data_IF_424330938696
#
_entry.id   IF_424330938696
#
_cell.length_a   1.000
_cell.length_b   1.000
_cell.length_c   1.000
_cell.angle_alpha   90.00
_cell.angle_beta   90.00
_cell.angle_gamma   90.00
#
_symmetry.space_group_name_H-M   'P 1'
#
loop_
_entity.id
_entity.type
_entity.pdbx_description
1 polymer ?
#
# COMPACT_ATOMS: atom_id res chain seq x y z
N UNK A 1 26.08 17.14 54.71
CA UNK A 1 24.71 16.83 53.08
C UNK A 1 25.28 17.92 51.92
N UNK A 2 24.90 17.60 51.07
CA UNK A 2 24.48 15.87 50.55
C UNK A 2 25.34 16.17 48.79
N UNK A 3 26.19 15.51 48.91
CA UNK A 3 26.60 15.07 47.57
C UNK A 3 26.04 13.85 47.00
N UNK A 4 25.41 13.12 47.48
CA UNK A 4 23.51 12.04 47.42
C UNK A 4 22.78 13.03 46.47
N UNK A 5 22.43 14.08 47.38
CA UNK A 5 21.42 14.88 47.39
C UNK A 5 21.28 16.10 46.15
N UNK A 6 22.51 16.53 45.83
CA UNK A 6 23.26 17.13 44.88
C UNK A 6 23.16 16.34 43.24
N UNK A 7 23.64 15.35 43.42
CA UNK A 7 23.23 14.30 42.47
C UNK A 7 22.17 13.75 42.01
N UNK A 8 21.43 13.90 43.12
CA UNK A 8 19.73 13.69 42.54
C UNK A 8 19.06 14.77 42.08
N UNK A 9 19.31 15.85 42.68
CA UNK A 9 19.17 17.34 42.07
C UNK A 9 19.74 16.98 40.62
N UNK A 10 20.79 16.97 40.80
CA UNK A 10 21.36 17.22 38.63
C UNK A 10 21.13 16.06 38.03
N UNK A 11 20.40 14.93 38.41
CA UNK A 11 19.84 13.62 37.74
C UNK A 11 18.41 14.62 37.30
N UNK A 12 17.47 14.96 38.54
CA UNK A 12 16.20 15.17 38.07
C UNK A 12 16.12 16.78 37.22
N UNK A 13 17.19 17.26 37.25
CA UNK A 13 17.63 18.38 36.02
C UNK A 13 17.06 17.97 35.09
N UNK A 14 18.91 17.28 34.90
CA UNK A 14 18.76 16.46 33.01
C UNK A 14 17.43 15.66 32.91
N UNK A 15 16.78 14.76 33.76
CA UNK A 15 15.57 14.16 33.12
C UNK A 15 14.54 15.38 32.65
N UNK A 16 14.52 16.46 33.75
CA UNK A 16 13.49 17.53 33.46
C UNK A 16 14.51 18.51 32.01
N UNK A 17 15.17 18.63 31.81
CA UNK A 17 15.37 19.07 30.85
C UNK A 17 15.37 18.42 29.22
N UNK A 18 16.00 16.98 29.97
CA UNK A 18 15.35 16.14 28.46
C UNK A 18 13.96 15.88 28.06
N UNK A 19 13.43 16.21 28.44
CA UNK A 19 11.63 16.32 28.38
C UNK A 19 10.84 17.71 27.97
N UNK A 20 11.96 18.51 28.45
CA UNK A 20 11.51 19.64 27.86
C UNK A 20 11.93 19.61 26.42
N UNK A 21 13.36 19.18 26.19
CA UNK A 21 14.07 19.14 24.81
C UNK A 21 13.10 18.12 23.92
N UNK A 22 12.80 16.72 24.56
CA UNK A 22 11.92 16.34 23.67
C UNK A 22 10.61 16.76 23.33
N UNK A 23 10.33 17.50 23.78
CA UNK A 23 8.82 18.38 23.95
C UNK A 23 9.08 19.60 23.01
N UNK A 24 10.06 20.20 22.62
CA UNK A 24 10.35 20.93 22.09
C UNK A 24 10.68 20.80 20.64
N UNK A 25 11.65 19.04 20.30
CA UNK A 25 11.59 18.36 19.47
C UNK A 25 10.69 18.30 18.58
N UNK A 26 9.40 17.92 19.46
CA UNK A 26 8.15 17.55 18.86
C UNK A 26 7.39 18.44 18.40
N UNK A 27 7.69 19.88 19.04
CA UNK A 27 6.52 21.41 18.06
C UNK A 27 6.85 22.05 17.37
N UNK A 28 8.51 22.29 17.41
CA UNK A 28 8.69 23.30 16.48
C UNK A 28 9.73 22.71 15.40
N UNK A 29 8.93 21.92 14.28
CA UNK A 29 9.20 22.01 13.24
C UNK A 29 10.59 21.59 12.13
N UNK A 30 11.50 20.42 12.08
CA UNK A 30 11.46 20.47 10.66
C UNK A 30 10.75 19.55 9.61
N UNK A 31 9.15 19.61 9.70
CA UNK A 31 8.00 19.50 9.27
C UNK A 31 8.24 20.51 7.91
N UNK A 32 9.52 21.05 7.65
CA UNK A 32 9.45 21.72 6.30
C UNK A 32 10.54 20.91 5.27
N UNK A 33 11.22 20.37 5.07
CA UNK A 33 11.34 19.19 4.86
C UNK A 33 10.06 18.71 3.77
N UNK A 34 9.41 17.93 4.68
CA UNK A 34 8.33 16.97 4.58
C UNK A 34 7.34 18.25 3.84
N UNK A 35 7.23 19.29 4.07
CA UNK A 35 6.24 20.74 3.41
C UNK A 35 6.29 20.83 2.61
N UNK A 36 7.67 21.07 2.45
CA UNK A 36 8.10 21.56 1.07
C UNK A 36 8.54 20.36 -0.05
N UNK A 37 8.70 19.07 -0.13
CA UNK A 37 8.57 18.38 -0.79
C UNK A 37 7.01 17.60 -0.81
N UNK A 38 6.31 17.93 -0.29
CA UNK A 38 4.56 17.65 -0.65
C UNK A 38 3.78 18.69 -0.48
N UNK A 39 4.54 20.21 -1.18
CA UNK A 39 3.53 21.57 -0.75
C UNK A 39 4.23 21.67 -2.07
N UNK A 40 5.50 21.12 -2.76
CA UNK A 40 5.00 21.72 -4.30
C UNK A 40 4.57 20.91 -5.09
N UNK A 41 3.18 21.67 -5.52
CA UNK A 41 1.90 21.05 -6.35
C UNK A 41 2.48 20.85 -7.33
N UNK A 42 1.87 19.49 -7.39
CA UNK A 42 2.65 19.01 -8.53
C UNK A 42 2.64 19.38 -10.02
N UNK A 43 3.71 19.26 -10.49
CA UNK A 43 4.03 19.80 -11.79
C UNK A 43 2.81 18.92 -13.04
N UNK A 44 1.65 19.42 -12.56
CA UNK A 44 0.37 18.88 -13.73
C UNK A 44 0.92 18.68 -14.75
N UNK A 45 0.61 17.09 -15.30
CA UNK A 45 1.30 17.06 -16.97
C UNK A 45 -0.50 18.01 -17.34
N UNK A 46 0.57 18.85 -18.53
CA UNK A 46 -0.76 19.46 -19.35
C UNK A 46 -1.56 18.74 -20.16
N UNK A 47 -2.85 18.67 -19.60
CA UNK A 47 -3.73 17.52 -19.13
C UNK A 47 -3.44 16.39 -18.73
N UNK A 48 -4.49 16.49 -17.79
CA UNK A 48 -5.91 16.78 -17.59
C UNK A 48 -6.86 14.87 -18.06
N UNK A 49 -7.31 14.16 -17.09
CA UNK A 49 -7.62 14.11 -15.85
C UNK A 49 -7.79 12.47 -15.28
N UNK A 50 -7.51 12.63 -14.25
CA UNK A 50 -8.23 11.28 -12.91
C UNK A 50 -7.94 12.06 -11.81
N UNK A 51 -8.53 12.18 -11.26
CA UNK A 51 -9.03 12.62 -9.51
C UNK A 51 -10.04 12.16 -9.34
N UNK A 52 -10.45 11.28 -7.90
CA UNK A 52 -11.53 11.43 -7.23
C UNK A 52 -11.27 10.22 -6.16
N UNK A 53 -10.40 10.66 -5.47
CA UNK A 53 -10.17 10.05 -3.57
C UNK A 53 -10.66 8.87 -3.35
N UNK A 54 -9.60 7.73 -3.70
CA UNK A 54 -9.72 6.67 -2.13
C UNK A 54 -8.86 6.01 -2.01
N UNK A 55 -8.02 5.00 -1.75
CA UNK A 55 -7.26 5.53 -0.14
C UNK A 55 -6.05 4.63 0.57
N UNK A 56 -5.25 5.13 1.38
CA UNK A 56 -4.28 4.49 1.90
C UNK A 56 -4.69 2.90 2.03
N UNK A 57 -3.74 2.52 0.95
CA UNK A 57 -3.67 0.81 1.27
C UNK A 57 -2.63 0.42 -0.62
N UNK A 58 -1.30 0.97 -0.42
CA UNK A 58 -0.84 0.10 -1.69
C UNK A 58 -0.52 -1.23 -1.42
N UNK A 59 -1.09 -2.26 -2.44
CA UNK A 59 -0.95 -3.13 -2.68
C UNK A 59 0.26 -3.47 -3.57
N UNK A 60 1.04 -4.73 -2.84
CA UNK A 60 2.74 -5.09 -2.84
C UNK A 60 2.38 -5.68 -3.95
N UNK A 61 3.03 -6.36 -5.25
CA UNK A 61 2.70 -6.99 -5.77
C UNK A 61 4.16 -8.10 -5.84
N UNK A 62 3.91 -9.30 -5.45
CA UNK A 62 4.76 -10.60 -5.20
C UNK A 62 5.40 -11.16 -6.63
N UNK A 63 6.56 -11.65 -7.28
CA UNK A 63 6.85 -11.76 -8.17
C UNK A 63 6.56 -13.03 -8.54
N UNK A 64 6.66 -14.32 -7.43
CA UNK A 64 7.42 -15.63 -7.13
C UNK A 64 6.00 -16.42 -6.86
N UNK A 65 4.82 -15.94 -6.59
CA UNK A 65 3.80 -16.94 -6.47
C UNK A 65 3.00 -17.86 -7.50
N UNK A 66 2.27 -18.57 -7.21
CA UNK A 66 1.34 -19.08 -7.98
C UNK A 66 0.10 -18.24 -8.44
N UNK A 67 -0.64 -18.80 -9.04
CA UNK A 67 -1.65 -18.47 -9.29
C UNK A 67 -2.69 -18.28 -8.05
N UNK A 68 -2.86 -19.33 -7.41
CA UNK A 68 -3.24 -19.27 -6.35
C UNK A 68 -3.60 -19.25 -5.03
N UNK A 69 -1.25 -18.51 -5.42
CA UNK A 69 -0.74 -17.87 -4.07
C UNK A 69 -1.63 -16.11 -4.41
N UNK A 70 -1.18 -15.63 -5.77
CA UNK A 70 -1.68 -14.26 -5.81
C UNK A 70 -3.35 -13.85 -5.42
N UNK A 71 -3.97 -15.01 -6.15
CA UNK A 71 -5.50 -14.43 -5.37
C UNK A 71 -5.64 -14.29 -4.09
N UNK A 72 -4.33 -15.18 -3.13
CA UNK A 72 -4.83 -15.14 -1.44
C UNK A 72 -4.43 -14.49 -1.23
N UNK A 73 -2.99 -13.62 -2.07
CA UNK A 73 -2.46 -12.33 -1.64
C UNK A 73 -3.23 -11.37 -1.85
N UNK A 74 -4.21 -11.21 -2.60
CA UNK A 74 -5.58 -9.94 -2.69
C UNK A 74 -6.49 -9.97 -1.91
N UNK A 75 -6.98 -11.31 -1.60
CA UNK A 75 -8.13 -11.98 -0.20
C UNK A 75 -7.31 -11.45 0.63
N UNK A 76 -6.24 -11.74 0.94
CA UNK A 76 -5.83 -11.15 2.74
C UNK A 76 -5.79 -10.32 2.82
N UNK A 77 -5.02 -9.38 2.09
CA UNK A 77 -5.19 -7.56 1.75
C UNK A 77 -6.35 -6.97 2.14
N UNK A 78 -7.43 -7.81 1.29
CA UNK A 78 -8.56 -6.41 1.45
C UNK A 78 -9.41 -7.25 2.79
N UNK A 79 -8.80 -8.05 3.60
CA UNK A 79 -8.86 -8.94 4.73
C UNK A 79 -10.40 -9.11 4.59
N UNK A 80 -10.63 -10.17 3.46
CA UNK A 80 -11.87 -11.16 3.58
C UNK A 80 -11.80 -12.42 3.11
N UNK A 81 -12.68 -13.01 4.21
CA UNK A 81 -13.05 -14.65 3.72
C UNK A 81 -13.08 -15.06 2.08
N UNK A 82 -12.39 -16.80 1.87
CA UNK A 82 -12.60 -17.20 0.43
C UNK A 82 -14.41 -17.40 -0.20
N UNK A 83 -15.59 -17.04 1.28
CA UNK A 83 -16.71 -16.78 0.65
C UNK A 83 -17.06 -15.56 0.47
N UNK A 84 -16.93 -14.59 1.04
CA UNK A 84 -16.87 -13.23 0.33
C UNK A 84 -16.17 -12.89 -0.53
N UNK A 85 -15.04 -13.10 -1.37
CA UNK A 85 -14.09 -12.72 -1.87
C UNK A 85 -15.21 -13.48 -3.36
N UNK A 86 -15.30 -14.44 -2.91
CA UNK A 86 -16.59 -15.90 -3.87
C UNK A 86 -17.63 -15.03 -4.46
N UNK A 87 -18.33 -14.54 -3.17
CA UNK A 87 -19.77 -14.37 -3.48
C UNK A 87 -19.56 -12.53 -4.01
N UNK A 88 -18.97 -11.99 -3.91
CA UNK A 88 -18.55 -10.47 -4.63
C UNK A 88 -18.28 -10.36 -5.59
N UNK A 89 -17.67 -11.82 -6.66
CA UNK A 89 -17.36 -11.85 -7.95
C UNK A 89 -18.23 -13.39 -8.34
N UNK A 90 -19.40 -13.16 -7.33
CA UNK A 90 -19.98 -14.75 -8.24
C UNK A 90 -19.68 -15.74 -8.62
N UNK A 91 -19.11 -16.20 -7.31
CA UNK A 91 -18.27 -18.07 -7.37
C UNK A 91 -18.46 -18.63 -6.23
N UNK A 92 -18.36 -19.80 -6.13
CA UNK A 92 -19.01 -20.25 -4.73
C UNK A 92 -17.07 -20.66 -3.67
N UNK A 93 -17.46 -20.44 -2.63
CA UNK A 93 -16.47 -20.64 -1.62
C UNK A 93 -15.35 -21.53 -2.11
N UNK A 94 -16.00 -22.90 -2.50
CA UNK A 94 -15.02 -24.11 -3.08
C UNK A 94 -15.02 -23.72 -4.53
N UNK A 95 -14.81 -23.12 -5.04
CA UNK A 95 -14.12 -22.31 -6.11
C UNK A 95 -13.39 -21.87 -5.74
N UNK A 96 -13.28 -20.93 -5.21
CA UNK A 96 -12.16 -20.12 -4.21
C UNK A 96 -10.81 -20.45 -3.97
N UNK A 97 -11.55 -22.05 -3.12
CA UNK A 97 -10.66 -22.89 -2.54
C UNK A 97 -9.55 -23.68 -3.33
N UNK A 98 -10.34 -24.38 -4.06
CA UNK A 98 -9.63 -24.86 -5.48
C UNK A 98 -8.58 -24.02 -6.10
N UNK A 99 -8.91 -22.29 -6.41
CA UNK A 99 -7.77 -21.47 -6.82
C UNK A 99 -6.69 -21.61 -6.52
N UNK A 100 -7.05 -21.11 -4.98
CA UNK A 100 -5.98 -20.90 -4.06
C UNK A 100 -5.08 -21.99 -3.68
N UNK A 101 -5.49 -22.54 -4.11
CA UNK A 101 -4.73 -24.08 -4.00
C UNK A 101 -4.21 -24.63 -5.37
N UNK A 102 -4.03 -23.98 -6.54
CA UNK A 102 -4.11 -24.09 -7.60
C UNK A 102 -4.05 -25.52 -8.15
N UNK A 103 -5.74 -25.91 -7.95
CA UNK A 103 -6.30 -27.02 -8.25
C UNK A 103 -7.17 -26.90 -9.46
N UNK A 104 -7.49 -26.21 -9.56
CA UNK A 104 -8.37 -25.57 -11.12
C UNK A 104 -7.25 -24.21 -11.65
N UNK A 105 -7.58 -24.26 -12.89
CA UNK A 105 -7.15 -23.39 -13.57
C UNK A 105 -7.91 -22.15 -13.70
N UNK A 106 -8.33 -20.73 -13.22
CA UNK A 106 -8.79 -19.35 -13.42
C UNK A 106 -9.40 -19.27 -14.97
N UNK A 107 -10.37 -18.81 -14.93
CA UNK A 107 -11.21 -18.04 -16.37
C UNK A 107 -10.21 -17.06 -16.74
N UNK A 108 -10.26 -16.44 -17.59
CA UNK A 108 -10.19 -14.65 -18.17
C UNK A 108 -11.20 -14.15 -17.41
N UNK A 109 -12.36 -14.15 -17.17
CA UNK A 109 -13.27 -13.74 -17.04
C UNK A 109 -13.17 -13.41 -15.30
N UNK A 110 -12.61 -14.63 -14.74
CA UNK A 110 -12.46 -14.53 -13.38
C UNK A 110 -11.34 -13.57 -12.71
N UNK A 111 -10.18 -13.09 -13.75
CA UNK A 111 -9.23 -12.64 -13.67
C UNK A 111 -9.51 -11.09 -14.37
N UNK A 112 -10.45 -10.92 -14.60
CA UNK A 112 -11.04 -9.75 -14.85
C UNK A 112 -11.87 -9.00 -14.15
N UNK A 113 -12.32 -10.09 -13.47
CA UNK A 113 -13.53 -9.96 -12.37
C UNK A 113 -12.44 -9.05 -10.98
N UNK A 114 -11.64 -9.97 -10.98
CA UNK A 114 -10.58 -9.59 -10.00
C UNK A 114 -10.04 -8.87 -10.03
N UNK A 115 -9.58 -8.33 -11.14
CA UNK A 115 -8.83 -6.75 -11.41
C UNK A 115 -9.63 -5.62 -11.62
N UNK A 116 -10.92 -5.85 -12.21
CA UNK A 116 -12.11 -4.64 -11.83
C UNK A 116 -12.17 -4.14 -10.56
N UNK A 117 -12.30 -5.50 -9.25
CA UNK A 117 -12.90 -5.16 -8.45
C UNK A 117 -12.59 -5.02 -7.06
N UNK A 118 -10.74 -5.10 -7.57
CA UNK A 118 -9.99 -4.44 -6.27
C UNK A 118 -8.84 -3.37 -7.12
N UNK A 119 -9.02 -3.23 -8.04
CA UNK A 119 -8.45 -2.38 -8.58
C UNK A 119 -6.69 -3.12 -9.01
N UNK A 120 -7.12 -3.89 -9.13
CA UNK A 120 -5.50 -5.03 -9.46
C UNK A 120 -5.20 -5.38 -10.96
N UNK A 121 -3.94 -5.17 -11.42
CA UNK A 121 -3.42 -5.34 -12.44
C UNK A 121 -3.27 -6.70 -13.09
N UNK A 122 -4.52 -7.26 -14.16
CA UNK A 122 -4.83 -8.53 -14.47
C UNK A 122 -3.63 -9.43 -15.22
N UNK A 123 -2.72 -8.54 -15.70
CA UNK A 123 -1.11 -9.14 -16.15
C UNK A 123 -0.63 -9.90 -14.64
N UNK A 124 -0.40 -9.13 -14.11
CA UNK A 124 0.48 -9.52 -12.52
C UNK A 124 -0.39 -10.52 -11.86
N UNK A 125 -2.15 -10.73 -12.13
CA UNK A 125 -2.95 -11.56 -11.15
C UNK A 125 -2.64 -12.82 -12.07
N UNK A 126 -2.42 -12.62 -13.73
CA UNK A 126 -2.61 -14.03 -14.55
C UNK A 126 -1.29 -14.65 -14.58
N UNK A 127 -0.29 -13.43 -14.65
CA UNK A 127 1.37 -14.19 -14.94
C UNK A 127 2.20 -14.11 -13.70
N UNK A 128 2.08 -13.07 -12.78
CA UNK A 128 2.85 -12.58 -12.08
C UNK A 128 4.25 -11.77 -12.25
N UNK A 129 3.81 -11.18 -13.74
CA UNK A 129 4.60 -10.23 -14.30
C UNK A 129 3.90 -8.66 -14.34
N UNK A 130 4.04 -7.53 -13.60
CA UNK A 130 3.36 -5.92 -13.95
C UNK A 130 3.32 -6.07 -15.42
N UNK A 131 2.34 -5.54 -15.83
CA UNK A 131 2.27 -4.60 -17.28
C UNK A 131 3.40 -3.08 -17.12
N UNK A 132 4.54 -3.16 -18.02
CA UNK A 132 5.58 -1.86 -18.04
C UNK A 132 4.35 -0.69 -18.54
N UNK A 133 4.07 0.00 -17.09
CA UNK A 133 3.14 1.43 -16.81
C UNK A 133 3.49 2.34 -18.44
N UNK A 134 4.70 2.49 -18.45
CA UNK A 134 5.32 3.57 -19.75
C UNK A 134 5.21 3.04 -21.26
N UNK A 135 5.20 1.99 -21.55
CA UNK A 135 5.29 1.49 -23.03
C UNK A 135 4.18 1.75 -23.64
N UNK A 136 2.77 1.45 -23.22
CA UNK A 136 1.66 1.93 -24.11
C UNK A 136 1.49 3.45 -24.66
N UNK A 137 2.44 4.51 -24.00
CA UNK A 137 1.84 5.64 -24.34
C UNK A 137 3.48 6.41 -25.39
N UNK A 138 4.31 5.35 -25.65
CA UNK A 138 5.76 5.47 -26.26
C UNK A 138 4.59 4.69 -27.72
N UNK A 139 3.97 3.98 -28.11
CA UNK A 139 3.74 3.34 -29.29
C UNK A 139 2.33 4.51 -30.29
N UNK A 140 1.72 5.33 -29.09
CA UNK A 140 0.46 6.58 -29.91
C UNK A 140 1.35 7.24 -30.46
N UNK A 141 2.40 8.03 -30.69
CA UNK A 141 2.83 8.81 -31.69
C UNK A 141 2.31 10.11 -31.81
N UNK A 142 1.42 10.77 -31.05
CA UNK A 142 1.24 12.26 -30.58
C UNK A 142 2.16 13.24 -29.87
N UNK A 143 2.87 13.41 -31.02
CA UNK A 143 3.36 14.53 -30.73
C UNK A 143 2.52 16.09 -31.07
#
# INVERSE_FOLDING_TARGET
>A
MGLIKDALEAIIRIDRNIAAIRKALTKDSDDSLYRATYLQKPVEPRGSTYNRIQTEKDFCYPDHLTFGGRLRAVRTFYDLTQTEIGDSIGVTCGHISNLEKDVSAPSAMLIRAVGRRWNIDEQWLATGKRTPVDQAAAEIGLR
#
